data_IF_260822999276
#
_entry.id   IF_260822999276
#
_cell.length_a   1.000
_cell.length_b   1.000
_cell.length_c   1.000
_cell.angle_alpha   90.00
_cell.angle_beta   90.00
_cell.angle_gamma   90.00
#
_symmetry.space_group_name_H-M   'P 1'
#
loop_
_entity.id
_entity.type
_entity.pdbx_description
1 polymer ?
#
# COMPACT_ATOMS: atom_id res chain seq x y z
N UNK A 1 -6.79 17.01 -12.74
CA UNK A 1 -7.22 17.88 -11.59
C UNK A 1 -6.37 18.95 -10.72
N UNK A 2 -4.60 18.84 -10.38
CA UNK A 2 -3.89 19.87 -10.38
C UNK A 2 -3.78 20.51 -11.47
N UNK A 3 -3.30 20.04 -12.55
CA UNK A 3 -3.17 21.29 -13.52
C UNK A 3 -4.28 22.05 -13.97
N UNK A 4 -5.52 22.14 -13.79
CA UNK A 4 -6.78 22.81 -14.15
C UNK A 4 -7.15 23.48 -12.91
N UNK A 5 -6.71 23.48 -11.72
CA UNK A 5 -6.72 24.36 -10.70
C UNK A 5 -6.16 25.28 -10.42
N UNK A 6 -6.09 26.77 -10.39
CA UNK A 6 -5.54 27.70 -10.27
C UNK A 6 -4.92 27.83 -8.60
N UNK A 7 -5.86 27.78 -8.24
CA UNK A 7 -5.52 27.79 -6.74
C UNK A 7 -4.58 26.74 -6.30
N UNK A 8 -4.81 25.36 -6.77
CA UNK A 8 -3.06 24.88 -6.65
C UNK A 8 -2.17 24.88 -6.51
N UNK A 9 -1.25 26.43 -7.44
CA UNK A 9 -0.29 26.65 -7.31
C UNK A 9 0.31 27.18 -5.84
N UNK A 10 1.74 26.37 -6.19
CA UNK A 10 2.37 26.40 -4.81
C UNK A 10 1.94 25.81 -3.42
N UNK A 11 1.38 24.68 -3.67
CA UNK A 11 0.07 24.21 -2.62
C UNK A 11 1.11 22.60 -2.62
N UNK A 12 1.29 21.92 -1.84
CA UNK A 12 1.82 20.44 -1.65
C UNK A 12 0.83 19.51 -0.95
N UNK A 13 0.71 18.31 -2.38
CA UNK A 13 -0.51 17.56 -1.87
C UNK A 13 -0.16 15.99 -2.34
N UNK A 14 -1.10 15.45 -1.15
CA UNK A 14 -0.34 14.22 -0.88
C UNK A 14 -1.28 13.30 -1.43
N UNK A 15 -1.48 12.11 -2.35
CA UNK A 15 -2.15 11.00 -2.92
C UNK A 15 -1.99 10.12 -2.09
N UNK A 16 -2.57 9.66 -0.78
CA UNK A 16 -3.20 8.36 0.13
C UNK A 16 -3.99 7.99 -0.05
N UNK A 17 -4.05 6.48 0.30
CA UNK A 17 -4.91 5.78 1.00
C UNK A 17 -4.68 6.01 2.01
N UNK A 18 -5.71 4.75 3.34
CA UNK A 18 -5.59 4.53 4.39
C UNK A 18 -4.07 3.58 4.61
N UNK A 19 -3.69 3.54 5.99
CA UNK A 19 -2.71 2.78 6.52
C UNK A 19 -3.52 1.21 6.27
N UNK A 20 -2.59 -0.04 6.01
CA UNK A 20 -2.79 -1.44 5.96
C UNK A 20 -1.09 -1.84 6.26
N UNK A 21 -1.85 -2.78 7.45
CA UNK A 21 -0.49 -3.58 7.41
C UNK A 21 -0.41 -4.69 6.37
N UNK A 22 1.01 -5.26 6.31
CA UNK A 22 1.07 -6.03 5.28
C UNK A 22 0.21 -7.55 5.04
N UNK A 23 -0.51 -8.16 6.82
CA UNK A 23 -1.20 -8.87 7.15
C UNK A 23 -2.28 -8.45 6.88
N UNK A 24 -3.10 -7.54 6.88
CA UNK A 24 -4.22 -6.74 6.29
C UNK A 24 -4.34 -7.08 5.15
N UNK A 25 -3.56 -6.73 4.31
CA UNK A 25 -3.63 -6.67 2.47
C UNK A 25 -3.40 -8.73 2.45
N UNK A 26 -2.53 -8.93 3.05
CA UNK A 26 -2.64 -10.50 2.86
C UNK A 26 -4.08 -11.00 3.39
N UNK A 27 -4.53 -10.63 4.14
CA UNK A 27 -6.38 -11.15 4.61
C UNK A 27 -7.13 -10.96 3.51
N UNK A 28 -7.37 -9.81 2.92
CA UNK A 28 -7.43 -9.13 1.19
C UNK A 28 -7.84 -10.18 0.32
N UNK A 29 -6.38 -9.90 0.12
CA UNK A 29 -5.79 -11.33 -1.11
C UNK A 29 -6.37 -12.46 -0.63
N UNK A 30 -6.11 -13.34 0.49
CA UNK A 30 -6.90 -14.51 0.67
C UNK A 30 -8.43 -14.80 0.58
N UNK A 31 -8.97 -13.70 0.94
CA UNK A 31 -10.68 -13.36 0.76
C UNK A 31 -10.90 -12.94 -0.56
N UNK A 32 -10.46 -12.24 -1.16
CA UNK A 32 -10.98 -12.40 -2.60
C UNK A 32 -10.60 -12.88 -4.34
N UNK A 33 -9.38 -13.20 -3.69
CA UNK A 33 -8.42 -13.74 -5.41
C UNK A 33 -7.75 -15.27 -4.00
N UNK A 34 -8.43 -16.03 -3.38
CA UNK A 34 -7.87 -17.32 -2.94
C UNK A 34 -7.23 -18.11 -3.14
N UNK A 35 -7.13 -18.71 -5.24
CA UNK A 35 -7.04 -19.16 -6.40
C UNK A 35 -5.11 -18.61 -6.31
N UNK A 36 -4.80 -17.25 -6.41
CA UNK A 36 -3.31 -16.86 -6.46
C UNK A 36 -2.94 -16.31 -5.45
N UNK A 37 -3.51 -16.33 -4.14
CA UNK A 37 -3.12 -15.85 -2.55
C UNK A 37 -2.66 -17.20 -1.94
N UNK A 38 -2.69 -18.25 -2.49
CA UNK A 38 -2.48 -19.63 -1.47
C UNK A 38 -0.95 -19.46 -0.75
N UNK A 39 0.11 -18.63 -1.43
CA UNK A 39 1.55 -18.25 -0.23
C UNK A 39 1.52 -16.74 0.22
N UNK A 40 0.27 -16.59 0.17
CA UNK A 40 0.68 -15.22 1.42
C UNK A 40 0.59 -15.15 2.51
N UNK A 41 1.43 -14.81 3.39
CA UNK A 41 1.38 -14.91 4.86
C UNK A 41 -0.11 -15.00 5.49
N UNK A 42 0.17 -15.64 6.53
CA UNK A 42 -1.36 -15.23 7.73
C UNK A 42 -0.54 -15.26 9.29
N UNK A 43 0.89 -14.83 9.19
CA UNK A 43 1.45 -14.79 10.39
C UNK A 43 2.67 -13.65 10.48
N UNK A 44 2.06 -13.25 11.48
CA UNK A 44 3.37 -12.47 11.92
C UNK A 44 4.93 -12.92 12.30
N UNK A 45 6.09 -12.52 10.85
CA UNK A 45 6.74 -12.91 11.33
C UNK A 45 7.93 -12.38 12.63
N UNK A 46 8.54 -13.08 13.37
CA UNK A 46 9.56 -12.00 14.27
C UNK A 46 10.29 -11.15 13.84
N UNK A 47 10.68 -10.11 14.19
CA UNK A 47 11.33 -8.82 13.94
C UNK A 47 12.92 -9.29 14.07
N UNK A 48 13.49 -9.98 14.42
CA UNK A 48 14.85 -10.86 14.26
C UNK A 48 15.26 -11.74 12.88
N UNK A 49 13.62 -11.75 12.54
CA UNK A 49 13.89 -13.16 11.33
C UNK A 49 13.94 -12.05 10.28
N UNK A 50 12.99 -11.11 10.56
CA UNK A 50 13.23 -10.41 9.02
C UNK A 50 14.42 -9.35 8.97
N UNK A 51 14.88 -8.90 10.22
CA UNK A 51 16.22 -8.42 9.70
C UNK A 51 17.17 -9.74 9.33
N UNK A 52 17.21 -11.01 9.57
CA UNK A 52 18.55 -11.72 9.07
C UNK A 52 17.66 -11.78 7.63
N UNK A 53 16.64 -11.97 6.94
CA UNK A 53 16.17 -11.83 5.85
C UNK A 53 16.44 -10.92 4.93
N UNK A 54 16.71 -9.65 5.46
CA UNK A 54 17.01 -8.47 4.52
C UNK A 54 18.69 -8.33 4.43
N UNK A 55 19.93 -9.26 4.75
CA UNK A 55 20.97 -9.73 4.77
C UNK A 55 21.18 -10.02 3.29
N UNK A 56 19.90 -10.90 2.57
CA UNK A 56 20.44 -11.98 1.78
C UNK A 56 19.05 -10.77 0.17
N UNK A 57 17.94 -10.58 0.82
CA UNK A 57 16.61 -9.86 0.03
C UNK A 57 16.75 -8.01 0.00
N UNK A 58 17.58 -8.02 -1.10
CA UNK A 58 17.70 -6.30 -1.10
C UNK A 58 16.19 -5.92 -1.22
N UNK A 59 14.80 -6.39 -1.57
CA UNK A 59 13.22 -5.83 -1.39
C UNK A 59 12.97 -5.62 0.21
N UNK A 60 13.61 -6.84 0.74
CA UNK A 60 13.59 -6.72 2.21
C UNK A 60 14.37 -5.55 3.19
N UNK A 61 15.30 -5.53 2.62
CA UNK A 61 16.47 -4.04 2.83
C UNK A 61 16.04 -2.73 2.58
N UNK A 62 14.89 -2.53 1.75
CA UNK A 62 14.55 -1.51 1.51
C UNK A 62 13.45 -0.92 2.60
N UNK A 63 13.12 -1.66 3.02
CA UNK A 63 11.92 -1.93 3.36
C UNK A 63 11.92 -1.91 5.16
N UNK A 64 12.82 -2.19 5.47
CA UNK A 64 13.63 -2.68 7.39
C UNK A 64 13.43 -1.57 7.77
N UNK A 65 13.49 -0.23 7.64
CA UNK A 65 13.10 1.05 8.38
C UNK A 65 11.83 1.36 8.61
N UNK A 66 10.81 0.44 7.99
CA UNK A 66 9.22 1.00 7.74
C UNK A 66 8.71 -0.10 8.85
N UNK A 67 9.26 -1.07 9.24
CA UNK A 67 8.90 -2.54 10.04
C UNK A 67 8.32 -1.94 11.43
N UNK A 68 6.89 -1.71 11.65
CA UNK A 68 6.54 -1.59 13.05
C UNK A 68 6.32 -0.17 13.26
N UNK A 69 6.50 0.77 12.01
CA UNK A 69 6.05 2.18 11.90
C UNK A 69 4.47 2.02 11.65
N UNK A 70 4.15 3.25 11.78
CA UNK A 70 2.44 3.35 10.96
C UNK A 70 2.21 4.78 10.39
N UNK A 71 2.17 4.92 9.23
CA UNK A 71 2.42 6.45 8.56
C UNK A 71 0.89 5.76 7.64
N UNK A 72 0.11 7.64 8.71
CA UNK A 72 -0.68 7.89 8.27
C UNK A 72 -0.78 9.15 7.38
N UNK A 73 -1.12 9.39 6.78
CA UNK A 73 -0.99 10.93 6.09
C UNK A 73 -2.42 11.71 5.53
N UNK A 74 -2.21 13.10 6.25
CA UNK A 74 -3.84 13.25 5.71
C UNK A 74 -3.99 14.25 4.45
N UNK A 75 -4.73 13.42 3.43
CA UNK A 75 -5.59 13.94 2.08
C UNK A 75 -6.50 15.06 1.86
N UNK A 76 -6.71 15.21 3.29
CA UNK A 76 -8.08 16.54 3.07
C UNK A 76 -7.83 17.96 2.33
N UNK A 77 -6.02 18.12 2.17
CA UNK A 77 -6.34 19.26 1.19
C UNK A 77 -6.81 18.89 -0.30
N UNK A 78 -5.89 17.57 -0.86
CA UNK A 78 -6.32 17.09 -1.92
C UNK A 78 -8.02 16.95 -2.21
N UNK A 79 -8.58 16.10 -1.48
CA UNK A 79 -9.87 15.86 -1.50
C UNK A 79 -10.57 17.55 -1.89
N UNK A 80 -10.17 18.33 -0.71
CA UNK A 80 -10.89 20.06 -0.51
C UNK A 80 -10.87 20.54 -1.51
N UNK A 81 -9.40 20.91 -2.13
CA UNK A 81 -8.98 22.12 -3.63
C UNK A 81 -8.86 21.24 -4.74
N UNK A 82 -8.62 19.75 -4.50
CA UNK A 82 -8.40 19.17 -5.97
C UNK A 82 -9.66 18.40 -6.26
N UNK A 83 -10.65 18.12 -5.46
CA UNK A 83 -11.74 17.37 -5.81
C UNK A 83 -11.48 15.25 -5.85
N UNK A 84 -10.22 15.57 -5.34
CA UNK A 84 -9.38 14.19 -5.67
C UNK A 84 -9.81 12.99 -4.34
N UNK A 85 -10.18 12.43 -4.77
CA UNK A 85 -11.35 11.51 -3.73
C UNK A 85 -10.22 9.94 -4.34
N UNK A 86 -9.80 8.94 -3.04
CA UNK A 86 -8.98 7.58 -3.20
C UNK A 86 -9.94 6.56 -3.33
N UNK A 87 -10.02 5.92 -4.41
CA UNK A 87 -10.43 5.01 -4.76
C UNK A 87 -10.56 3.68 -3.34
N UNK A 88 -11.76 3.10 -3.21
CA UNK A 88 -11.53 2.08 -1.70
C UNK A 88 -10.20 1.26 -2.21
N UNK A 89 -9.60 0.64 -0.79
CA UNK A 89 -8.34 0.05 -0.80
C UNK A 89 -8.08 -0.95 -1.16
N UNK A 90 -9.05 -1.76 -1.00
CA UNK A 90 -9.68 -3.57 -1.15
C UNK A 90 -9.76 -3.37 -3.08
N UNK A 91 -10.51 -2.63 -3.32
CA UNK A 91 -10.42 -2.99 -4.70
C UNK A 91 -9.01 -2.50 -5.25
N UNK A 92 -8.39 -1.33 -5.31
CA UNK A 92 -6.77 -1.22 -5.90
C UNK A 92 -5.92 -2.26 -5.57
N UNK A 93 -6.27 -2.98 -4.40
CA UNK A 93 -5.21 -4.29 -3.67
C UNK A 93 -5.97 -5.44 -4.66
N UNK A 94 -7.07 -5.93 -5.05
CA UNK A 94 -7.68 -6.83 -5.67
C UNK A 94 -7.18 -6.69 -7.06
N UNK A 95 -7.72 -4.82 -7.98
CA UNK A 95 -7.44 -5.00 -9.67
C UNK A 95 -5.34 -5.27 -9.06
N UNK A 96 -5.06 -4.38 -8.36
CA UNK A 96 -3.16 -5.02 -8.79
C UNK A 96 -2.50 -6.42 -8.78
N UNK A 97 -3.34 -6.99 -7.69
CA UNK A 97 -2.73 -8.98 -7.86
C UNK A 97 -3.59 -9.38 -9.06
N UNK A 98 -4.45 -9.13 -9.45
CA UNK A 98 -4.99 -9.73 -10.52
C UNK A 98 -4.09 -9.62 -11.82
N UNK A 99 -3.79 -7.79 -11.97
CA UNK A 99 -3.16 -7.45 -12.98
C UNK A 99 -1.61 -8.09 -12.84
N UNK A 100 -0.82 -8.30 -11.93
CA UNK A 100 0.12 -8.77 -11.91
C UNK A 100 0.22 -10.65 -12.04
N UNK A 101 -0.97 -11.07 -11.43
CA UNK A 101 -1.20 -12.69 -11.82
C UNK A 101 -1.40 -13.10 -13.61
N UNK A 102 -1.97 -11.96 -14.16
CA UNK A 102 -2.25 -11.82 -15.57
C UNK A 102 -0.87 -11.69 -16.32
N UNK A 103 -0.22 -11.08 -15.85
CA UNK A 103 1.44 -10.78 -16.61
C UNK A 103 2.57 -12.37 -16.44
N UNK A 104 2.54 -12.90 -15.55
CA UNK A 104 3.44 -13.74 -14.89
C UNK A 104 2.85 -15.05 -15.47
#
# INVERSE_FOLDING_TARGET
AAMEKPEAGGQRFIASGPFLWLLDVSKILREKLPEIAKKAPTRKAPKFMVRITAIFDPGVRALIGDIGQRNDFDTTRAKEVLGVEARPIEETIVDCAASLAARS
#
